data_IF_970401333097
#
_entry.id   IF_970401333097
#
_cell.length_a   1.000
_cell.length_b   1.000
_cell.length_c   1.000
_cell.angle_alpha   90.00
_cell.angle_beta   90.00
_cell.angle_gamma   90.00
#
_symmetry.space_group_name_H-M   'P 1'
#
loop_
_entity.id
_entity.type
_entity.pdbx_description
1 polymer ?
#
# COMPACT_ATOMS: atom_id res chain seq x y z
N UNK A 1 -9.72 -24.57 -1.01
CA UNK A 1 -8.51 -24.18 0.02
C UNK A 1 -8.72 -25.28 0.94
N UNK A 2 -9.16 -26.57 1.10
CA UNK A 2 -8.89 -27.65 2.14
C UNK A 2 -7.39 -28.12 1.34
N UNK A 3 -7.33 -28.36 0.12
CA UNK A 3 -6.28 -28.79 -0.87
C UNK A 3 -5.48 -27.53 -1.54
N UNK A 4 -3.90 -26.99 -1.21
CA UNK A 4 -3.34 -25.87 -1.87
C UNK A 4 -3.00 -26.09 -3.43
N UNK A 5 -2.76 -27.64 -3.38
CA UNK A 5 -2.35 -27.79 -4.83
C UNK A 5 -1.11 -27.75 -4.95
N UNK A 6 -0.45 -28.14 -5.93
CA UNK A 6 1.18 -28.04 -6.11
C UNK A 6 1.67 -26.79 -6.32
N UNK A 7 2.90 -26.42 -6.27
CA UNK A 7 3.09 -25.12 -6.88
C UNK A 7 3.90 -24.72 -8.24
N UNK A 8 3.15 -24.35 -9.11
CA UNK A 8 2.97 -23.57 -10.24
C UNK A 8 4.51 -22.88 -10.24
N UNK A 9 5.26 -24.00 -10.89
CA UNK A 9 6.83 -23.99 -11.14
C UNK A 9 7.30 -22.66 -12.09
N UNK A 10 6.57 -22.28 -12.61
CA UNK A 10 6.70 -21.00 -13.90
C UNK A 10 6.72 -19.59 -12.62
N UNK A 11 5.23 -19.24 -12.25
CA UNK A 11 4.79 -18.47 -10.92
C UNK A 11 6.57 -18.43 -9.74
N UNK A 12 6.60 -19.60 -9.59
CA UNK A 12 7.85 -19.86 -8.52
C UNK A 12 8.99 -19.03 -8.95
N UNK A 13 9.45 -19.60 -10.38
CA UNK A 13 10.15 -19.11 -11.29
C UNK A 13 10.36 -17.14 -11.33
N UNK A 14 8.53 -16.66 -11.72
CA UNK A 14 8.86 -15.49 -11.46
C UNK A 14 8.68 -14.78 -10.18
N UNK A 15 8.30 -15.28 -9.21
CA UNK A 15 8.60 -14.58 -7.86
C UNK A 15 10.21 -14.84 -7.64
N UNK A 16 10.96 -15.78 -7.53
CA UNK A 16 11.99 -15.43 -7.26
C UNK A 16 12.85 -14.42 -8.41
N UNK A 17 12.59 -14.44 -9.85
CA UNK A 17 13.36 -13.15 -10.33
C UNK A 17 12.85 -12.21 -9.71
N UNK A 18 11.88 -11.65 -8.92
CA UNK A 18 11.47 -10.94 -8.17
C UNK A 18 12.10 -10.40 -7.23
N UNK A 19 12.42 -11.62 -6.27
CA UNK A 19 13.52 -10.94 -5.29
C UNK A 19 14.37 -11.18 -5.55
N UNK A 20 14.82 -11.82 -6.66
CA UNK A 20 16.61 -11.25 -7.05
C UNK A 20 17.13 -9.97 -6.87
N UNK A 21 15.75 -9.62 -8.28
CA UNK A 21 15.66 -7.89 -8.41
C UNK A 21 15.71 -7.16 -7.31
N UNK A 22 14.89 -7.23 -5.88
CA UNK A 22 15.16 -6.81 -4.56
C UNK A 22 16.00 -7.09 -3.89
N UNK A 23 16.75 -8.18 -4.32
CA UNK A 23 17.91 -8.61 -3.34
C UNK A 23 19.24 -7.56 -3.80
N UNK A 24 19.41 -7.36 -5.29
CA UNK A 24 20.22 -6.87 -6.05
C UNK A 24 20.32 -5.56 -5.40
N UNK A 25 19.24 -4.92 -5.49
CA UNK A 25 18.87 -3.26 -5.55
C UNK A 25 18.98 -2.96 -4.16
N UNK A 26 18.96 -4.11 -2.94
CA UNK A 26 18.78 -3.37 -1.40
C UNK A 26 20.31 -4.49 -0.91
N UNK A 27 21.39 -4.88 -1.77
CA UNK A 27 22.24 -5.36 -0.96
C UNK A 27 23.48 -4.62 -0.89
N UNK A 28 23.19 -3.37 -1.93
CA UNK A 28 24.21 -2.51 -1.83
C UNK A 28 24.34 -1.39 -0.33
N UNK A 29 23.03 -1.55 0.06
CA UNK A 29 22.27 -0.43 0.75
C UNK A 29 21.48 0.66 0.37
N UNK A 30 20.78 1.99 0.67
CA UNK A 30 19.86 2.73 0.43
C UNK A 30 20.08 3.53 -0.53
N UNK A 31 21.58 3.72 -0.48
CA UNK A 31 22.09 4.71 -1.85
C UNK A 31 21.32 3.86 -3.20
N UNK A 32 21.73 2.64 -3.05
CA UNK A 32 21.34 1.99 -4.67
C UNK A 32 19.89 2.04 -4.68
N UNK A 33 19.12 1.54 -3.78
CA UNK A 33 18.02 1.79 -3.82
C UNK A 33 17.16 2.96 -4.15
N UNK A 34 17.71 4.23 -3.41
CA UNK A 34 17.58 5.89 -3.84
C UNK A 34 17.54 6.02 -5.17
N UNK A 35 18.75 5.30 -5.47
CA UNK A 35 18.79 5.41 -7.30
C UNK A 35 18.09 4.92 -8.19
N UNK A 36 17.73 3.70 -7.99
CA UNK A 36 16.58 2.44 -8.81
C UNK A 36 15.25 3.29 -8.57
N UNK A 37 15.11 3.84 -7.16
CA UNK A 37 14.04 4.54 -7.32
C UNK A 37 13.30 5.48 -7.79
N UNK A 38 14.36 6.45 -8.73
CA UNK A 38 13.89 7.61 -10.08
C UNK A 38 13.76 7.01 -11.48
N UNK A 39 14.05 5.56 -11.57
CA UNK A 39 13.97 4.63 -12.58
C UNK A 39 12.27 3.90 -12.14
N UNK A 40 12.19 3.46 -11.07
CA UNK A 40 10.82 3.14 -10.84
C UNK A 40 9.56 4.38 -10.62
N UNK A 41 10.15 5.19 -10.54
CA UNK A 41 9.01 6.31 -10.19
C UNK A 41 8.62 7.29 -12.03
N UNK A 42 9.71 7.33 -12.71
CA UNK A 42 9.50 7.75 -14.03
C UNK A 42 8.85 6.69 -14.87
N UNK A 43 9.58 5.59 -14.41
CA UNK A 43 8.88 5.08 -16.02
C UNK A 43 7.67 4.55 -16.27
N UNK A 44 6.67 4.17 -14.92
CA UNK A 44 5.26 4.46 -14.37
C UNK A 44 4.44 5.88 -15.31
N UNK A 45 4.96 7.08 -15.30
CA UNK A 45 4.12 8.33 -15.79
C UNK A 45 4.55 8.17 -17.18
N UNK A 46 5.53 7.94 -17.31
CA UNK A 46 5.88 7.95 -18.98
C UNK A 46 5.43 7.31 -19.98
N UNK A 47 4.69 5.72 -19.57
CA UNK A 47 4.10 4.79 -20.05
C UNK A 47 2.41 5.15 -19.38
N UNK A 48 2.08 5.62 -18.14
CA UNK A 48 0.33 6.44 -17.88
C UNK A 48 0.12 7.57 -19.19
N UNK A 49 1.27 8.23 -19.25
CA UNK A 49 0.91 9.32 -20.38
C UNK A 49 0.90 8.85 -22.10
N UNK A 50 1.64 7.57 -22.08
CA UNK A 50 1.68 7.41 -23.35
C UNK A 50 0.01 6.75 -23.66
N UNK A 51 -0.40 6.04 -22.73
CA UNK A 51 -1.18 4.73 -22.53
C UNK A 51 -2.58 5.90 -22.62
N UNK A 52 -2.31 7.09 -21.46
CA UNK A 52 -3.48 8.22 -22.00
C UNK A 52 -3.48 8.88 -23.23
N UNK A 53 -2.69 9.45 -23.73
CA UNK A 53 -2.93 9.72 -24.96
C UNK A 53 -3.20 8.73 -26.14
N UNK A 54 -3.20 7.77 -25.87
CA UNK A 54 -3.51 6.37 -26.90
C UNK A 54 -4.96 6.23 -26.59
N UNK A 55 -5.06 6.18 -25.38
CA UNK A 55 -7.05 6.05 -24.80
C UNK A 55 -7.59 7.10 -25.20
N UNK A 56 -7.16 8.35 -25.11
CA UNK A 56 -7.74 9.44 -25.52
C UNK A 56 -8.06 9.70 -27.26
N UNK A 57 -7.25 8.58 -27.63
CA UNK A 57 -7.06 9.26 -29.18
C UNK A 57 -8.46 7.88 -30.12
N UNK A 58 -8.60 6.98 -29.16
CA UNK A 58 -9.81 5.77 -29.31
C UNK A 58 -11.12 6.43 -29.66
N UNK A 59 -11.79 5.90 -30.55
CA UNK A 59 -12.83 6.24 -30.62
C UNK A 59 -13.85 5.53 -29.57
N UNK A 60 -15.00 6.18 -28.83
CA UNK A 60 -16.30 6.08 -27.45
C UNK A 60 -14.50 6.16 -26.53
N UNK A 61 -13.44 6.78 -26.60
CA UNK A 61 -13.27 6.96 -25.55
C UNK A 61 -14.04 7.68 -24.18
N UNK A 62 -14.56 9.00 -24.67
CA UNK A 62 -15.93 9.68 -24.57
C UNK A 62 -16.25 8.45 -22.77
N UNK A 63 -16.99 8.13 -23.54
CA UNK A 63 -18.14 7.19 -22.82
C UNK A 63 -17.29 7.12 -21.03
N UNK A 64 -16.20 6.40 -21.51
CA UNK A 64 -15.37 5.70 -20.50
C UNK A 64 -14.92 7.12 -19.05
N UNK A 65 -14.31 8.53 -19.58
CA UNK A 65 -14.52 9.65 -19.12
C UNK A 65 -15.60 10.06 -18.63
N UNK A 66 -17.14 9.77 -19.02
CA UNK A 66 -18.29 10.68 -18.80
C UNK A 66 -18.53 9.45 -17.94
N UNK A 67 -18.19 7.92 -17.54
CA UNK A 67 -18.63 7.39 -16.74
C UNK A 67 -17.60 7.74 -15.61
N UNK A 68 -16.49 7.84 -15.60
CA UNK A 68 -15.40 7.85 -14.60
C UNK A 68 -15.78 9.20 -13.94
N UNK A 69 -15.98 10.61 -14.37
CA UNK A 69 -16.06 11.87 -13.77
C UNK A 69 -16.93 12.88 -14.09
N UNK A 70 -18.01 12.40 -15.77
CA UNK A 70 -18.52 13.16 -16.03
C UNK A 70 -19.97 12.96 -15.90
N UNK A 71 -20.89 13.21 -16.76
CA UNK A 71 -22.26 13.41 -16.79
C UNK A 71 -23.34 12.35 -15.88
N UNK A 72 -22.39 10.94 -16.10
CA UNK A 72 -23.12 9.44 -15.65
C UNK A 72 -22.82 10.08 -13.61
N UNK A 73 -21.79 10.56 -13.34
CA UNK A 73 -21.95 10.77 -11.62
C UNK A 73 -23.31 10.96 -10.97
N UNK A 74 -23.43 9.98 -10.31
CA UNK A 74 -24.42 10.22 -8.91
C UNK A 74 -24.14 10.91 -7.72
N UNK A 75 -24.35 12.06 -7.81
CA UNK A 75 -23.93 13.10 -6.39
C UNK A 75 -25.00 12.41 -5.01
N UNK A 76 -26.20 11.78 -5.60
CA UNK A 76 -27.02 11.28 -4.39
C UNK A 76 -26.39 10.00 -3.42
N UNK A 77 -24.93 9.26 -4.04
CA UNK A 77 -23.89 8.75 -3.34
C UNK A 77 -23.14 9.28 -2.37
N UNK A 78 -23.43 10.77 -1.94
CA UNK A 78 -22.41 11.67 -0.99
C UNK A 78 -23.18 11.55 -0.02
N UNK A 79 -24.29 11.07 0.14
CA UNK A 79 -25.39 10.83 0.91
C UNK A 79 -25.09 9.21 1.65
N UNK A 80 -24.49 8.52 1.20
CA UNK A 80 -24.33 7.16 1.25
C UNK A 80 -22.65 7.30 2.07
N UNK A 81 -23.25 6.80 3.66
CA UNK A 81 -21.79 6.81 4.13
C UNK A 81 -20.95 5.70 3.79
N UNK A 82 -21.06 4.72 3.00
CA UNK A 82 -20.30 3.81 2.49
C UNK A 82 -19.49 4.33 1.72
N UNK A 83 -19.59 5.40 0.82
CA UNK A 83 -18.87 6.56 0.06
C UNK A 83 -17.67 7.16 0.86
N UNK A 84 -17.75 7.82 2.40
CA UNK A 84 -17.04 8.24 2.63
C UNK A 84 -16.09 7.13 3.36
N UNK A 85 -16.61 6.24 4.05
CA UNK A 85 -15.87 4.90 4.21
C UNK A 85 -14.75 4.51 3.23
N UNK A 86 -14.70 4.64 1.89
CA UNK A 86 -14.42 3.77 0.81
C UNK A 86 -13.58 5.04 0.72
N UNK A 87 -13.69 6.21 0.30
CA UNK A 87 -12.34 6.93 0.49
C UNK A 87 -11.61 7.48 1.44
N UNK A 88 -12.11 7.09 2.13
CA UNK A 88 -11.34 7.43 3.48
C UNK A 88 -10.25 6.10 3.97
N UNK A 89 -10.95 5.17 3.94
CA UNK A 89 -10.02 3.31 3.55
C UNK A 89 -9.00 3.96 2.47
N UNK A 90 -9.12 4.21 1.36
CA UNK A 90 -8.63 4.47 0.24
C UNK A 90 -7.65 4.99 0.42
N UNK A 91 -7.48 6.59 0.48
CA UNK A 91 -6.15 7.92 1.10
C UNK A 91 -5.67 6.79 2.04
N UNK A 92 -6.24 6.25 3.33
CA UNK A 92 -5.17 5.53 4.39
C UNK A 92 -4.22 4.90 3.68
N UNK A 93 -4.94 3.38 2.75
CA UNK A 93 -4.06 2.59 2.18
C UNK A 93 -3.13 2.82 1.00
N UNK A 94 -3.65 3.72 -0.13
CA UNK A 94 -2.75 4.98 -0.82
C UNK A 94 -1.95 5.25 -0.27
N UNK A 95 -1.42 6.33 0.57
CA UNK A 95 -0.19 6.44 1.18
C UNK A 95 0.50 5.27 1.93
N UNK A 96 0.20 4.41 2.62
CA UNK A 96 1.48 3.06 3.33
C UNK A 96 1.79 4.09 4.67
N UNK A 97 0.65 4.45 4.85
CA UNK A 97 0.56 5.34 6.76
C UNK A 97 0.54 3.75 7.75
N UNK A 98 1.17 3.88 8.58
CA UNK A 98 1.36 2.80 9.22
C UNK A 98 2.12 1.36 9.23
N UNK A 99 2.92 1.45 7.86
CA UNK A 99 3.90 0.37 7.74
C UNK A 99 5.12 0.73 8.28
N UNK A 100 5.71 0.99 8.82
CA UNK A 100 6.69 1.94 8.90
C UNK A 100 7.70 2.32 8.18
N UNK A 101 7.77 2.09 6.61
CA UNK A 101 8.74 2.21 5.95
C UNK A 101 8.47 3.94 5.02
N UNK A 102 7.65 4.80 5.58
CA UNK A 102 7.84 6.14 5.65
C UNK A 102 8.64 6.78 7.11
N UNK A 103 8.87 6.45 8.10
CA UNK A 103 9.38 6.30 9.19
C UNK A 103 11.13 6.10 8.98
N UNK A 104 11.01 4.87 8.14
CA UNK A 104 12.53 4.41 7.72
C UNK A 104 13.15 5.13 6.80
N UNK A 105 12.52 5.66 5.78
CA UNK A 105 12.61 6.05 4.52
C UNK A 105 13.10 7.83 5.18
N UNK A 106 12.59 8.73 5.92
CA UNK A 106 12.40 9.74 6.90
C UNK A 106 13.69 9.78 7.30
N UNK A 107 13.96 8.30 7.62
CA UNK A 107 15.32 8.55 9.37
C UNK A 107 16.44 8.78 8.32
N UNK A 108 16.48 8.71 7.08
CA UNK A 108 17.63 9.05 6.19
C UNK A 108 18.05 10.50 5.86
N UNK A 109 16.56 11.13 6.14
CA UNK A 109 16.67 12.69 5.57
C UNK A 109 17.80 13.54 6.63
N UNK A 110 18.02 14.55 5.91
CA UNK A 110 19.05 15.76 6.29
C UNK A 110 18.16 16.31 7.76
N UNK A 111 18.39 16.48 9.19
CA UNK A 111 17.50 16.61 10.03
C UNK A 111 16.76 18.40 10.16
N UNK A 112 17.42 19.25 9.42
CA UNK A 112 16.84 20.19 9.11
C UNK A 112 16.47 20.03 7.74
N UNK A 113 16.04 19.08 7.25
CA UNK A 113 15.00 18.58 5.62
C UNK A 113 13.74 19.15 5.92
N UNK A 114 12.96 19.95 4.81
CA UNK A 114 11.68 20.42 5.07
C UNK A 114 10.77 19.29 4.80
N UNK A 115 10.84 18.23 6.03
CA UNK A 115 9.73 17.53 5.98
C UNK A 115 7.93 17.42 5.61
N UNK A 116 7.80 18.72 5.93
CA UNK A 116 6.51 19.38 6.17
C UNK A 116 6.16 19.50 4.51
N UNK A 117 7.03 20.03 3.74
CA UNK A 117 6.63 20.29 2.44
C UNK A 117 6.87 19.03 1.69
N UNK A 118 7.76 18.16 1.88
CA UNK A 118 7.86 16.58 1.19
C UNK A 118 6.45 15.74 1.48
N UNK A 119 6.14 16.05 2.51
CA UNK A 119 4.66 15.21 3.46
C UNK A 119 3.73 15.66 1.93
N UNK A 120 3.70 17.25 1.90
CA UNK A 120 2.27 17.47 1.07
C UNK A 120 2.54 17.31 -0.04
N UNK A 121 3.61 17.58 -0.99
CA UNK A 121 4.24 16.88 -2.58
C UNK A 121 3.88 15.37 -2.79
N UNK A 122 4.07 14.48 -1.47
CA UNK A 122 3.52 12.92 -1.44
C UNK A 122 2.27 12.95 -1.56
N UNK A 123 1.48 13.78 -1.03
CA UNK A 123 0.46 13.73 -0.59
C UNK A 123 -0.85 14.10 -2.03
N UNK A 124 -0.05 14.91 -2.56
CA UNK A 124 -0.80 15.69 -3.94
C UNK A 124 -0.10 14.94 -4.90
N UNK A 125 0.92 14.00 -5.15
CA UNK A 125 1.34 13.77 -6.20
C UNK A 125 0.63 12.35 -6.14
N UNK A 126 0.87 11.59 -4.94
CA UNK A 126 0.08 10.23 -5.33
C UNK A 126 -1.56 10.47 -5.46
N UNK A 127 -2.30 11.61 -5.03
CA UNK A 127 -3.77 11.67 -5.74
C UNK A 127 -4.08 12.09 -7.09
N UNK A 128 -3.02 13.13 -7.25
CA UNK A 128 -3.01 13.26 -8.57
C UNK A 128 -2.76 12.09 -9.22
N UNK A 129 -1.46 11.23 -9.01
CA UNK A 129 -1.48 10.18 -10.11
C UNK A 129 -2.32 9.24 -9.98
N UNK A 130 -2.97 8.44 -8.91
CA UNK A 130 -4.62 8.29 -9.28
C UNK A 130 -5.45 8.54 -10.01
N UNK A 131 -5.74 9.79 -10.17
CA UNK A 131 -7.09 10.91 -10.80
C UNK A 131 -6.51 10.72 -12.31
N UNK A 132 -5.11 10.53 -12.88
CA UNK A 132 -4.23 10.75 -13.74
C UNK A 132 -4.31 9.01 -14.73
N UNK A 133 -4.21 7.98 -13.34
CA UNK A 133 -4.71 6.53 -13.60
C UNK A 133 -6.17 6.45 -14.04
N UNK A 134 -6.88 6.91 -13.40
CA UNK A 134 -8.61 6.91 -13.95
C UNK A 134 -8.77 6.99 -15.23
N UNK A 135 -7.67 8.17 -15.37
CA UNK A 135 -8.08 8.51 -16.84
C UNK A 135 -7.83 7.81 -17.83
N UNK A 136 -6.72 7.28 -17.73
CA UNK A 136 -5.90 6.62 -18.62
C UNK A 136 -7.03 4.89 -18.75
N UNK A 137 -6.86 4.07 -17.85
CA UNK A 137 -7.75 3.12 -17.60
C UNK A 137 -8.96 3.37 -18.49
N UNK A 138 -10.12 4.47 -17.81
CA UNK A 138 -11.18 4.81 -18.21
C UNK A 138 -11.91 5.28 -19.74
N UNK A 139 -10.71 5.77 -20.38
CA UNK A 139 -10.72 5.94 -21.67
C UNK A 139 -10.38 4.99 -22.38
N UNK A 140 -9.93 4.08 -22.35
CA UNK A 140 -9.61 2.62 -23.30
C UNK A 140 -10.44 1.78 -22.59
N UNK A 141 -11.29 1.74 -21.49
CA UNK A 141 -12.49 0.69 -21.39
C UNK A 141 -13.24 1.41 -22.10
N UNK A 142 -13.60 2.51 -22.08
CA UNK A 142 -14.98 3.60 -22.96
C UNK A 142 -14.71 3.04 -24.42
N UNK A 143 -13.69 2.88 -25.25
CA UNK A 143 -12.96 2.25 -26.42
C UNK A 143 -13.64 1.05 -26.65
N UNK A 144 -13.24 -0.40 -25.36
CA UNK A 144 -13.87 -1.59 -25.44
C UNK A 144 -15.34 -1.58 -25.00
N UNK A 145 -16.19 -0.67 -24.29
CA UNK A 145 -17.77 -0.55 -24.50
C UNK A 145 -18.40 -0.28 -25.67
N UNK A 146 -17.65 0.67 -25.79
CA UNK A 146 -17.85 1.31 -27.52
C UNK A 146 -17.65 0.16 -28.30
N UNK A 147 -17.05 -0.47 -28.82
CA UNK A 147 -16.73 -1.56 -29.62
C UNK A 147 -17.41 -2.92 -29.67
N UNK A 148 -17.75 -3.20 -28.37
CA UNK A 148 -18.65 -4.20 -27.85
C UNK A 148 -20.04 -4.10 -28.12
N UNK A 149 -20.56 -2.71 -27.73
CA UNK A 149 -21.60 -2.37 -27.74
C UNK A 149 -22.32 -2.90 -26.04
N UNK A 150 -21.34 -2.23 -25.27
CA UNK A 150 -21.71 -2.90 -23.84
C UNK A 150 -21.89 -1.53 -22.74
N UNK A 151 -22.95 -1.39 -21.37
CA UNK A 151 -22.10 -0.89 -20.83
C UNK A 151 -21.18 -1.02 -20.31
N UNK A 152 -20.51 0.52 -19.52
CA UNK A 152 -19.31 0.02 -18.98
C UNK A 152 -19.20 -0.32 -17.95
N UNK A 153 -20.04 -0.86 -17.30
CA UNK A 153 -19.92 -1.44 -15.72
C UNK A 153 -20.22 -3.20 -15.96
N UNK A 154 -20.47 -3.58 -16.96
CA UNK A 154 -20.08 -4.63 -17.44
C UNK A 154 -18.44 -5.09 -18.27
N UNK A 155 -17.65 -3.83 -18.50
CA UNK A 155 -16.46 -4.64 -19.21
C UNK A 155 -15.73 -3.81 -17.94
N UNK A 156 -15.66 -3.40 -16.70
CA UNK A 156 -15.28 -3.09 -15.40
C UNK A 156 -15.45 -4.24 -14.72
N UNK A 157 -14.49 -4.87 -14.41
CA UNK A 157 -14.18 -5.76 -13.12
C UNK A 157 -13.30 -4.48 -11.74
N UNK A 158 -13.41 -5.56 -10.39
CA UNK A 158 -12.92 -4.54 -9.24
C UNK A 158 -11.52 -5.43 -8.83
N UNK A 159 -10.72 -4.74 -8.45
CA UNK A 159 -9.40 -5.56 -7.81
C UNK A 159 -8.38 -6.39 -8.94
N UNK A 160 -7.89 -7.16 -8.70
CA UNK A 160 -7.28 -7.90 -9.63
C UNK A 160 -7.69 -8.12 -11.10
N UNK A 161 -9.52 -8.44 -10.99
CA UNK A 161 -9.99 -8.73 -11.89
C UNK A 161 -9.53 -7.77 -13.23
N UNK A 162 -9.97 -6.24 -12.89
CA UNK A 162 -9.62 -5.43 -13.66
C UNK A 162 -8.05 -5.07 -14.40
N UNK A 163 -6.86 -5.12 -13.51
CA UNK A 163 -5.61 -5.20 -13.72
C UNK A 163 -5.09 -6.58 -15.02
N UNK A 164 -5.69 -7.60 -14.42
CA UNK A 164 -4.97 -9.04 -14.85
C UNK A 164 -6.11 -9.27 -15.91
N UNK A 165 -7.18 -9.00 -15.81
CA UNK A 165 -8.21 -9.84 -17.09
C UNK A 165 -8.92 -8.39 -18.28
N UNK A 166 -9.54 -7.35 -17.43
CA UNK A 166 -10.50 -7.20 -17.95
C UNK A 166 -9.47 -5.73 -18.98
N UNK A 167 -8.21 -5.02 -18.44
CA UNK A 167 -7.76 -4.38 -19.25
C UNK A 167 -6.64 -5.06 -20.37
N UNK A 168 -6.28 -5.95 -19.97
CA UNK A 168 -5.29 -7.14 -21.00
C UNK A 168 -6.32 -7.59 -22.02
N UNK A 169 -7.29 -7.36 -21.99
CA UNK A 169 -8.06 -8.30 -22.47
C UNK A 169 -8.66 -6.64 -23.82
N UNK A 170 -8.39 -5.78 -23.29
CA UNK A 170 -8.98 -4.42 -23.75
C UNK A 170 -7.98 -3.79 -24.98
N UNK A 171 -6.50 -4.19 -23.88
CA UNK A 171 -5.60 -3.77 -24.75
C UNK A 171 -5.27 -5.07 -26.10
N UNK A 172 -5.82 -5.67 -25.64
CA UNK A 172 -5.56 -7.08 -27.02
C UNK A 172 -6.15 -6.64 -28.47
N UNK A 173 -7.43 -5.68 -27.78
CA UNK A 173 -8.27 -5.35 -29.08
C UNK A 173 -7.62 -4.13 -29.79
N UNK A 174 -6.76 -3.61 -29.17
CA UNK A 174 -6.02 -2.42 -29.93
C UNK A 174 -5.27 -3.02 -31.07
N UNK A 175 -4.78 -2.47 -32.13
CA UNK A 175 -4.06 -2.38 -33.17
C UNK A 175 -2.59 -1.95 -32.79
N UNK A 176 -1.24 -3.30 -32.65
CA UNK A 176 0.14 -3.37 -32.11
C UNK A 176 -0.16 -3.74 -30.54
N UNK A 177 -1.15 -4.31 -30.57
CA UNK A 177 -1.60 -5.14 -29.27
C UNK A 177 -0.21 -5.50 -28.33
N UNK A 178 0.71 -6.34 -28.80
CA UNK A 178 1.69 -6.56 -28.11
C UNK A 178 2.73 -5.19 -27.37
N UNK A 179 2.48 -4.41 -27.98
CA UNK A 179 3.31 -2.83 -27.50
C UNK A 179 3.03 -2.52 -26.20
N UNK A 180 1.05 -2.52 -26.35
CA UNK A 180 0.62 -1.91 -25.35
C UNK A 180 0.76 -2.74 -24.18
N UNK A 181 0.33 -4.23 -24.38
CA UNK A 181 1.05 -4.95 -23.07
C UNK A 181 2.31 -5.32 -22.62
N UNK A 182 3.22 -4.98 -23.36
CA UNK A 182 4.63 -5.43 -22.95
C UNK A 182 4.58 -3.62 -21.93
N UNK A 183 4.01 -2.36 -22.24
CA UNK A 183 4.08 -1.37 -21.41
C UNK A 183 3.09 -1.18 -20.47
N UNK A 184 2.27 -1.65 -20.37
CA UNK A 184 1.27 -1.63 -18.93
C UNK A 184 1.73 -2.74 -18.01
N UNK A 185 2.41 -4.23 -18.44
CA UNK A 185 2.74 -4.98 -17.34
C UNK A 185 4.14 -4.46 -16.87
N UNK A 186 5.02 -3.71 -17.75
CA UNK A 186 6.35 -3.44 -17.13
C UNK A 186 5.76 -2.22 -16.39
N UNK A 187 4.96 -1.14 -16.74
CA UNK A 187 4.56 -0.39 -15.64
C UNK A 187 3.91 -0.65 -14.23
N UNK A 188 3.21 -1.58 -14.60
CA UNK A 188 2.86 -2.35 -13.20
C UNK A 188 4.24 -3.33 -12.45
N UNK A 189 5.04 -4.25 -12.79
CA UNK A 189 6.20 -4.68 -12.36
C UNK A 189 6.99 -3.53 -11.68
N UNK A 190 7.15 -2.13 -12.56
CA UNK A 190 7.61 -0.85 -11.55
C UNK A 190 7.53 -0.43 -10.34
N UNK A 191 6.20 -0.15 -10.53
CA UNK A 191 5.53 -0.21 -9.55
C UNK A 191 5.08 -0.72 -8.37
N UNK A 192 5.13 -2.09 -8.77
CA UNK A 192 5.00 -3.20 -7.68
C UNK A 192 6.59 -2.82 -6.73
N UNK A 193 7.66 -2.78 -7.76
CA UNK A 193 9.03 -2.90 -7.27
C UNK A 193 9.67 -1.72 -6.60
N UNK A 194 8.97 -0.76 -6.87
CA UNK A 194 8.96 0.93 -5.64
C UNK A 194 8.47 0.25 -4.26
N UNK A 195 7.34 -0.10 -4.29
CA UNK A 195 7.38 -0.47 -2.51
C UNK A 195 7.45 -1.59 -1.90
N UNK A 196 8.13 -2.59 -2.51
CA UNK A 196 8.69 -3.93 -2.16
C UNK A 196 10.11 -3.36 -1.39
N UNK A 197 10.40 -2.64 -2.58
CA UNK A 197 11.76 -2.08 -2.11
C UNK A 197 12.11 -1.30 -0.69
N UNK A 198 10.92 -0.65 -0.86
CA UNK A 198 10.61 0.35 0.60
C UNK A 198 10.45 -0.77 1.91
N UNK A 199 9.59 -1.07 1.84
CA UNK A 199 9.03 -2.45 2.71
C UNK A 199 10.13 -3.16 3.07
N UNK A 200 10.97 -3.86 2.25
CA UNK A 200 12.01 -4.97 2.65
C UNK A 200 13.04 -4.76 3.16
N UNK A 201 13.61 -2.83 2.65
CA UNK A 201 14.42 -2.45 2.72
C UNK A 201 14.36 -1.93 4.38
N UNK A 202 12.87 -1.85 4.69
CA UNK A 202 12.30 -1.36 6.43
C UNK A 202 12.52 -2.21 7.53
N UNK A 203 12.36 -3.75 7.02
CA UNK A 203 12.69 -4.81 7.56
C UNK A 203 14.48 -4.80 7.59
N UNK A 204 15.21 -4.44 6.83
CA UNK A 204 16.50 -4.71 6.86
C UNK A 204 17.27 -3.93 7.71
N UNK A 205 16.58 -2.36 7.72
CA UNK A 205 17.14 -1.24 8.14
C UNK A 205 16.62 -1.66 9.79
N UNK A 206 15.46 -2.02 10.24
CA UNK A 206 14.86 -2.06 11.52
C UNK A 206 15.83 -3.16 12.20
N UNK A 207 16.39 -4.36 11.65
CA UNK A 207 17.60 -5.54 12.07
C UNK A 207 18.85 -5.02 11.94
N UNK A 208 18.96 -4.30 11.56
CA UNK A 208 20.66 -3.32 11.50
C UNK A 208 20.74 -2.65 12.97
N UNK A 209 19.39 -1.54 12.97
CA UNK A 209 19.78 -0.59 13.65
C UNK A 209 18.97 -1.40 15.35
N UNK A 210 18.49 -2.66 15.80
CA UNK A 210 18.68 -3.38 16.84
C UNK A 210 19.54 -4.27 16.90
N UNK A 211 20.30 -4.92 16.37
CA UNK A 211 21.81 -5.27 15.90
C UNK A 211 23.13 -4.96 14.82
N UNK A 212 23.09 -3.38 15.26
CA UNK A 212 23.85 -2.49 14.71
C UNK A 212 25.96 -3.25 14.90
N UNK A 213 26.30 -3.73 15.86
CA UNK A 213 27.42 -4.81 16.04
C UNK A 213 27.53 -5.86 15.35
N UNK A 214 26.51 -6.48 15.19
CA UNK A 214 26.48 -7.62 14.09
C UNK A 214 26.77 -7.73 12.88
N UNK A 215 25.33 -7.04 12.46
CA UNK A 215 24.26 -7.00 11.00
C UNK A 215 25.14 -5.78 10.35
N UNK A 216 25.45 -4.91 10.88
CA UNK A 216 26.13 -3.79 9.65
C UNK A 216 27.24 -4.49 9.13
N UNK A 217 28.44 -5.23 9.35
CA UNK A 217 29.05 -5.74 8.45
C UNK A 217 28.83 -6.91 8.24
N UNK A 218 27.39 -7.46 8.03
CA UNK A 218 27.21 -8.42 7.13
C UNK A 218 25.53 -8.51 6.47
N UNK A 219 25.65 -7.45 6.26
CA UNK A 219 24.80 -6.19 5.37
C UNK A 219 24.23 -6.97 4.04
N UNK A 220 25.13 -7.74 3.21
CA UNK A 220 25.05 -8.67 2.34
C UNK A 220 24.10 -9.82 2.68
N UNK A 221 25.12 -10.64 4.03
CA UNK A 221 24.06 -11.70 4.30
C UNK A 221 22.70 -11.59 4.68
N UNK A 222 22.60 -10.82 5.88
CA UNK A 222 21.26 -10.48 6.15
C UNK A 222 20.40 -10.16 5.31
N UNK A 223 20.49 -9.17 4.01
CA UNK A 223 19.42 -9.24 2.70
C UNK A 223 19.36 -10.68 1.74
N UNK A 224 20.16 -11.29 2.08
CA UNK A 224 20.06 -12.65 1.40
C UNK A 224 19.12 -13.46 2.00
N UNK A 225 19.49 -13.54 3.58
CA UNK A 225 18.47 -14.21 4.31
C UNK A 225 17.04 -13.80 4.31
N UNK A 226 16.96 -12.28 4.36
CA UNK A 226 15.60 -11.88 4.62
C UNK A 226 14.92 -12.26 2.71
N UNK A 227 15.71 -12.09 1.74
CA UNK A 227 14.71 -12.27 0.58
C UNK A 227 14.66 -13.52 0.06
N UNK A 228 15.75 -14.77 0.58
CA UNK A 228 15.22 -15.51 0.74
C UNK A 228 14.25 -16.49 1.44
N UNK A 229 14.50 -15.60 2.74
CA UNK A 229 12.62 -16.58 3.64
C UNK A 229 12.18 -15.76 3.31
N UNK A 230 11.71 -14.58 2.61
CA UNK A 230 10.44 -13.99 2.12
C UNK A 230 9.78 -14.48 0.35
N UNK A 231 10.89 -14.99 -0.23
CA UNK A 231 10.45 -15.69 -1.31
C UNK A 231 10.10 -16.93 -0.73
N UNK A 232 10.54 -17.86 0.22
CA UNK A 232 9.95 -19.27 0.92
C UNK A 232 8.85 -18.83 1.17
N UNK A 233 8.30 -17.78 2.13
CA UNK A 233 6.85 -17.18 2.55
C UNK A 233 6.05 -17.64 1.60
N UNK A 234 6.32 -16.62 0.48
CA UNK A 234 5.35 -16.04 -0.96
C UNK A 234 5.53 -17.47 -1.83
N UNK A 235 5.80 -19.02 -1.65
CA UNK A 235 5.54 -19.84 -2.39
C UNK A 235 3.94 -20.28 -2.24
N UNK A 236 3.54 -19.93 -1.03
CA UNK A 236 2.19 -20.00 -0.61
C UNK A 236 1.18 -19.66 -2.18
N UNK A 237 1.61 -18.50 -2.28
CA UNK A 237 0.50 -17.58 -3.17
C UNK A 237 0.58 -17.67 -4.95
N UNK A 238 1.72 -18.67 -5.26
CA UNK A 238 2.06 -19.44 -6.34
C UNK A 238 1.76 -20.56 -6.58
N UNK A 239 0.90 -21.30 -5.53
CA UNK A 239 -0.10 -22.69 -5.67
C UNK A 239 -0.55 -22.80 -6.57
N UNK A 240 -1.40 -24.22 -7.23
CA UNK A 240 -2.22 -23.44 -7.56
C UNK A 240 -3.80 -23.56 -7.31
N UNK A 241 -3.88 -22.90 -5.62
CA UNK A 241 -4.91 -22.11 -4.92
C UNK A 241 -4.24 -20.56 -4.69
N UNK A 242 -3.12 -19.83 -5.05
CA UNK A 242 -2.45 -18.87 -4.56
C UNK A 242 -2.96 -17.82 -4.62
N UNK A 243 -4.27 -17.19 -5.47
CA UNK A 243 -4.83 -16.40 -5.38
C UNK A 243 -5.96 -16.28 -4.29
N UNK A 244 -6.33 -17.47 -3.62
CA UNK A 244 -7.20 -17.37 -2.28
C UNK A 244 -6.33 -16.93 -1.05
N UNK A 245 -5.22 -17.65 -1.12
CA UNK A 245 -4.19 -17.27 -0.23
C UNK A 245 -3.88 -15.98 0.05
N UNK A 246 -3.51 -15.26 -1.21
CA UNK A 246 -3.38 -13.80 -1.49
C UNK A 246 -4.53 -13.14 -1.12
N UNK A 247 -5.80 -12.98 -1.60
CA UNK A 247 -6.89 -12.55 -1.01
C UNK A 247 -7.31 -12.96 0.45
N UNK A 248 -6.84 -13.77 1.29
CA UNK A 248 -6.91 -14.27 2.39
C UNK A 248 -6.21 -12.89 3.18
N UNK A 249 -5.02 -12.93 3.04
CA UNK A 249 -3.84 -12.47 3.42
C UNK A 249 -4.13 -10.71 3.07
N UNK A 250 -4.26 -10.23 2.34
CA UNK A 250 -4.40 -9.22 1.73
C UNK A 250 -5.71 -8.37 2.73
N UNK A 251 -7.21 -9.26 2.82
CA UNK A 251 -8.12 -8.95 3.14
C UNK A 251 -8.05 -8.48 4.93
N UNK A 252 -7.42 -9.68 5.75
CA UNK A 252 -6.86 -9.50 7.21
C UNK A 252 -5.93 -9.01 7.38
N UNK A 253 -4.67 -9.02 6.99
CA UNK A 253 -3.72 -8.36 7.29
C UNK A 253 -3.11 -6.79 6.67
N UNK A 254 -3.54 -6.54 4.88
CA UNK A 254 -3.62 -4.98 4.96
C UNK A 254 -4.73 -4.19 5.14
N UNK A 255 -5.68 -5.33 5.39
CA UNK A 255 -6.81 -4.57 6.08
C UNK A 255 -6.78 -3.81 7.44
N UNK A 256 -6.96 -4.75 8.51
CA UNK A 256 -7.08 -4.48 10.21
C UNK A 256 -5.71 -4.33 10.44
N UNK A 257 -4.89 -4.95 10.03
CA UNK A 257 -3.39 -4.40 11.49
C UNK A 257 -3.24 -3.17 10.50
N UNK A 258 -3.12 -2.64 9.91
CA UNK A 258 -2.64 -1.46 9.65
C UNK A 258 -3.14 -0.36 10.25
N UNK A 259 -4.62 -0.80 10.27
CA UNK A 259 -5.52 0.61 10.84
C UNK A 259 -5.26 0.71 12.39
N UNK A 260 -5.00 -0.35 13.04
CA UNK A 260 -5.24 -0.70 14.64
C UNK A 260 -3.52 0.18 15.13
N UNK A 261 -2.38 -0.43 14.28
CA UNK A 261 -0.80 0.32 14.45
C UNK A 261 -1.09 1.31 14.40
N UNK A 262 -1.60 2.14 13.45
CA UNK A 262 -1.78 3.11 13.12
C UNK A 262 -2.14 3.92 14.20
N UNK A 263 -3.19 3.85 14.51
CA UNK A 263 -4.54 4.03 15.68
C UNK A 263 -3.12 4.01 17.18
N UNK A 264 -2.61 2.88 17.08
CA UNK A 264 -1.85 2.94 18.47
C UNK A 264 -0.70 4.12 18.14
N UNK A 265 -0.02 4.15 17.01
CA UNK A 265 1.09 4.74 16.36
C UNK A 265 0.57 6.81 16.98
N UNK A 266 -0.40 6.93 16.53
CA UNK A 266 -0.97 8.28 16.62
C UNK A 266 -1.41 8.59 18.84
N UNK A 267 -2.01 7.35 19.19
CA UNK A 267 -1.82 8.01 20.68
C UNK A 267 -0.78 7.20 21.25
N UNK A 268 0.10 6.93 21.09
CA UNK A 268 1.49 6.84 21.43
C UNK A 268 2.45 8.31 21.09
N UNK A 269 2.54 8.99 19.97
CA UNK A 269 2.81 10.32 19.89
C UNK A 269 2.28 10.87 20.62
N UNK A 270 0.40 11.12 20.01
CA UNK A 270 -0.03 12.74 20.47
C UNK A 270 -0.23 12.33 22.10
N UNK A 271 -0.93 11.22 22.87
CA UNK A 271 -0.95 11.30 24.08
C UNK A 271 -0.02 10.75 25.11
N UNK A 272 0.62 9.91 24.74
CA UNK A 272 1.73 9.54 25.45
C UNK A 272 3.06 10.24 25.32
N UNK A 273 3.74 10.13 24.33
CA UNK A 273 4.47 11.00 24.09
C UNK A 273 4.44 12.57 24.08
N UNK A 274 3.06 13.24 23.92
CA UNK A 274 2.47 13.86 23.99
C UNK A 274 2.94 15.49 22.73
N UNK A 275 1.68 15.62 22.03
CA UNK A 275 1.84 16.41 20.69
C UNK A 275 2.37 17.84 21.25
N UNK A 276 2.20 18.11 22.53
CA UNK A 276 3.54 19.20 22.38
C UNK A 276 4.94 19.27 22.37
N UNK A 277 5.38 18.33 22.49
CA UNK A 277 6.94 18.01 22.70
C UNK A 277 7.13 17.26 21.34
N UNK A 278 6.41 16.87 20.51
CA UNK A 278 6.60 16.83 19.19
C UNK A 278 6.10 17.74 18.87
N UNK A 279 5.58 18.72 18.54
CA UNK A 279 5.42 19.85 18.06
C UNK A 279 7.04 20.78 17.72
N UNK A 280 7.67 20.81 19.33
CA UNK A 280 8.82 21.72 19.32
C UNK A 280 10.35 20.55 18.88
N UNK A 281 9.91 19.53 18.66
CA UNK A 281 10.90 18.70 17.83
C UNK A 281 10.77 18.99 16.48
N UNK A 282 9.72 19.21 15.79
CA UNK A 282 9.42 19.87 14.18
C UNK A 282 9.64 21.03 14.16
N UNK A 283 9.48 21.85 15.09
CA UNK A 283 10.27 23.16 15.29
C UNK A 283 11.82 23.41 15.14
N UNK A 284 12.04 22.29 16.26
CA UNK A 284 13.85 22.26 15.91
C UNK A 284 14.09 21.96 14.71
N UNK A 285 13.53 21.13 13.67
CA UNK A 285 13.92 20.82 12.32
C UNK A 285 13.67 21.46 11.31
N UNK A 286 12.29 21.97 11.13
CA UNK A 286 11.57 22.65 9.87
C UNK A 286 11.54 24.73 10.42
N UNK A 287 12.00 25.18 11.64
CA UNK A 287 11.85 26.14 12.22
C UNK A 287 10.69 26.57 12.85
N UNK A 288 10.37 27.59 13.92
CA UNK A 288 9.19 27.95 14.47
C UNK A 288 8.03 28.65 13.52
N UNK A 289 6.50 27.99 13.82
CA UNK A 289 5.47 28.21 12.92
C UNK A 289 4.58 29.32 13.43
N UNK A 290 3.38 29.61 13.12
CA UNK A 290 2.26 30.39 13.65
C UNK A 290 1.44 29.89 14.64
N UNK A 291 1.01 30.12 15.56
CA UNK A 291 0.34 29.49 16.70
C UNK A 291 -1.18 28.87 15.77
N UNK A 292 -1.70 29.63 14.94
CA UNK A 292 -2.72 29.12 13.95
C UNK A 292 -2.62 27.36 13.24
N UNK A 293 -0.91 27.57 12.70
CA UNK A 293 -0.68 26.73 12.04
C UNK A 293 -0.73 25.22 12.94
N UNK A 294 0.02 25.32 14.02
CA UNK A 294 -0.08 24.11 14.93
C UNK A 294 -1.26 23.90 15.62
N UNK A 295 -2.59 24.75 15.65
CA UNK A 295 -3.67 24.42 16.38
C UNK A 295 -4.64 23.64 15.19
N UNK A 296 -3.69 23.75 14.04
CA UNK A 296 -4.46 23.00 13.21
C UNK A 296 -4.06 21.31 13.10
N UNK A 297 -3.09 21.18 12.71
CA UNK A 297 -2.31 19.77 13.34
C UNK A 297 -2.63 18.93 14.44
N UNK A 298 -2.79 20.25 15.79
CA UNK A 298 -2.83 19.37 17.19
C UNK A 298 -4.25 18.86 16.77
N UNK A 299 -5.16 19.82 16.26
CA UNK A 299 -6.69 19.04 15.70
C UNK A 299 -6.84 17.65 14.98
N UNK A 300 -6.01 18.27 14.28
CA UNK A 300 -5.76 16.62 13.19
C UNK A 300 -5.00 15.39 14.19
N UNK A 301 -4.38 15.30 14.84
CA UNK A 301 -2.95 14.38 15.26
C UNK A 301 -4.01 14.08 16.77
N UNK A 302 -4.80 14.61 17.60
CA UNK A 302 -5.42 14.53 18.41
C UNK A 302 -7.08 14.00 18.84
N UNK A 303 -7.62 14.42 17.50
CA UNK A 303 -9.02 14.20 17.53
C UNK A 303 -9.27 13.79 16.10
N UNK A 304 -8.84 14.50 14.81
CA UNK A 304 -9.40 13.96 13.56
C UNK A 304 -8.84 12.77 12.95
N UNK A 305 -7.85 12.49 12.63
CA UNK A 305 -7.42 11.37 12.41
C UNK A 305 -7.43 10.36 13.43
N UNK A 306 -7.34 10.32 14.62
CA UNK A 306 -8.01 9.21 15.35
C UNK A 306 -9.80 8.53 15.63
N UNK A 307 -10.37 9.65 15.22
CA UNK A 307 -11.45 9.51 15.37
C UNK A 307 -11.92 8.93 13.45
N UNK A 308 -11.20 9.50 12.91
CA UNK A 308 -11.50 8.40 11.60
C UNK A 308 -10.99 7.56 11.47
N UNK A 309 -9.88 7.03 11.80
CA UNK A 309 -9.50 5.63 11.96
C UNK A 309 -10.30 4.79 13.00
N UNK A 310 -10.74 5.21 14.00
CA UNK A 310 -12.14 4.66 14.98
C UNK A 310 -12.93 4.20 14.21
N UNK A 311 -13.40 5.33 13.86
CA UNK A 311 -15.00 5.44 12.67
C UNK A 311 -15.22 4.08 11.68
N UNK A 312 -13.77 4.64 10.60
CA UNK A 312 -13.26 3.08 9.77
C UNK A 312 -13.35 2.24 10.31
N UNK A 313 -12.31 1.64 11.57
CA UNK A 313 -12.58 0.49 12.16
C UNK A 313 -13.57 0.06 12.76
N UNK A 314 -14.62 0.71 13.45
CA UNK A 314 -15.62 0.38 13.68
C UNK A 314 -16.27 -0.33 12.71
N UNK A 315 -16.75 0.93 11.54
CA UNK A 315 -17.57 0.39 10.79
C UNK A 315 -17.21 -1.10 9.86
N UNK A 316 -15.99 -1.05 9.33
CA UNK A 316 -15.42 -1.84 9.30
C UNK A 316 -15.69 -3.28 9.79
N UNK A 317 -15.33 -3.72 10.67
CA UNK A 317 -15.73 -4.74 11.57
C UNK A 317 -17.12 -4.65 12.20
N UNK A 318 -18.40 -3.81 11.80
CA UNK A 318 -19.91 -3.91 11.92
C UNK A 318 -19.94 -4.22 10.39
N UNK A 319 -19.20 -4.10 9.42
CA UNK A 319 -19.51 -4.50 8.05
C UNK A 319 -18.88 -5.76 7.57
N UNK A 320 -18.87 -6.51 8.76
CA UNK A 320 -17.87 -8.18 8.18
C UNK A 320 -18.64 -8.89 7.55
N UNK A 321 -18.67 -9.28 6.23
CA UNK A 321 -19.73 -10.21 5.60
C UNK A 321 -18.24 -11.59 5.49
N UNK A 322 -19.16 -12.53 5.17
CA UNK A 322 -17.71 -13.85 4.96
C UNK A 322 -16.95 -13.27 3.52
N UNK A 323 -15.81 -13.86 4.10
CA UNK A 323 -14.97 -13.62 2.94
C UNK A 323 -15.12 -14.39 1.53
N UNK A 324 -15.43 -13.70 0.51
CA UNK A 324 -15.49 -14.39 -0.94
C UNK A 324 -14.32 -14.05 -1.96
N UNK A 325 -14.17 -15.15 -2.53
CA UNK A 325 -13.46 -15.14 -4.15
C UNK A 325 -14.15 -15.28 -5.26
N UNK A 326 -14.84 -14.35 -5.93
CA UNK A 326 -16.10 -14.75 -6.87
C UNK A 326 -16.64 -15.47 -6.75
N UNK A 327 -17.17 -16.52 -6.86
CA UNK A 327 -18.65 -17.63 -6.38
C UNK A 327 -17.78 -18.46 -5.33
N UNK A 328 -16.89 -18.38 -4.67
CA UNK A 328 -16.41 -19.27 -3.91
C UNK A 328 -16.23 -18.78 -2.68
N UNK A 329 -17.00 -19.26 -1.48
CA UNK A 329 -16.73 -18.83 -0.40
C UNK A 329 -15.68 -19.48 0.45
N UNK A 330 -15.34 -18.90 1.83
CA UNK A 330 -14.25 -19.01 2.19
C UNK A 330 -14.71 -20.08 3.30
N UNK A 331 -13.94 -21.28 3.80
CA UNK A 331 -14.04 -22.25 4.80
C UNK A 331 -13.56 -21.49 6.34
N UNK A 332 -14.75 -21.71 7.16
CA UNK A 332 -14.53 -20.78 8.19
C UNK A 332 -13.12 -21.05 9.33
N UNK A 333 -11.84 -21.97 8.72
CA UNK A 333 -11.04 -22.24 9.39
C UNK A 333 -9.92 -21.04 8.83
N UNK A 334 -10.67 -20.76 7.30
CA UNK A 334 -9.76 -19.69 6.77
C UNK A 334 -10.08 -18.48 7.71
N UNK A 335 -11.45 -18.12 8.16
CA UNK A 335 -11.38 -17.10 8.12
C UNK A 335 -10.87 -16.88 9.77
N UNK A 336 -11.24 -18.45 10.94
CA UNK A 336 -10.22 -18.19 11.92
C UNK A 336 -9.05 -18.15 11.90
N UNK A 337 -7.81 -18.72 10.81
CA UNK A 337 -6.80 -18.17 10.38
C UNK A 337 -6.03 -16.76 10.53
N UNK A 338 -7.34 -16.22 9.47
CA UNK A 338 -7.38 -14.59 9.58
C UNK A 338 -7.07 -13.97 10.52
N UNK A 339 -8.12 -13.81 11.39
CA UNK A 339 -7.95 -13.30 12.88
C UNK A 339 -6.77 -13.78 13.82
N UNK A 340 -6.49 -15.31 13.61
CA UNK A 340 -4.58 -15.75 14.52
C UNK A 340 -3.92 -14.88 13.87
N UNK A 341 -3.53 -14.14 12.84
CA UNK A 341 -2.65 -13.61 12.18
C UNK A 341 -2.53 -12.69 12.67
N UNK A 342 -3.70 -11.89 12.56
CA UNK A 342 -3.97 -10.57 13.31
C UNK A 342 -3.53 -10.19 14.77
N UNK A 343 -3.87 -11.39 15.44
CA UNK A 343 -3.90 -11.40 16.65
C UNK A 343 -2.07 -11.72 17.30
N UNK A 344 -1.36 -12.83 16.15
CA UNK A 344 -0.18 -13.34 16.40
C UNK A 344 0.35 -11.25 15.96
N UNK A 345 -0.09 -10.35 15.10
CA UNK A 345 1.07 -8.94 14.78
C UNK A 345 0.64 -8.38 15.58
N UNK A 346 -0.53 -8.17 16.27
CA UNK A 346 -0.94 -7.23 17.70
C UNK A 346 -0.28 -7.44 19.05
N UNK A 347 -0.16 -9.20 19.40
CA UNK A 347 -0.16 -9.40 20.81
C UNK A 347 1.75 -8.75 20.93
N UNK A 348 2.46 -8.31 19.48
CA UNK A 348 4.22 -8.24 20.13
C UNK A 348 4.07 -7.02 20.84
N UNK A 349 3.32 -5.98 20.27
CA UNK A 349 2.86 -4.79 21.09
C UNK A 349 2.71 -5.05 22.60
N UNK A 350 2.14 -5.60 22.72
CA UNK A 350 1.87 -5.74 24.12
C UNK A 350 2.85 -6.43 25.35
N UNK A 351 3.41 -8.05 24.65
CA UNK A 351 4.89 -8.54 24.96
C UNK A 351 5.96 -7.75 25.09
N UNK A 352 6.50 -6.74 24.21
CA UNK A 352 7.35 -5.59 24.24
C UNK A 352 6.69 -4.57 25.45
N UNK A 353 5.77 -4.38 25.66
CA UNK A 353 5.83 -2.90 26.23
C UNK A 353 5.78 -3.94 28.03
N UNK A 354 5.21 -4.70 28.03
CA UNK A 354 5.11 -5.71 29.21
C UNK A 354 6.61 -5.94 29.81
N UNK A 355 7.44 -7.20 28.78
CA UNK A 355 8.42 -7.02 29.02
C UNK A 355 9.60 -5.81 29.00
N UNK A 356 9.35 -4.39 28.58
CA UNK A 356 10.09 -3.20 29.38
C UNK A 356 9.60 -2.99 30.68
N UNK A 357 8.59 -2.79 31.16
CA UNK A 357 8.28 -2.49 32.21
C UNK A 357 8.28 -3.47 33.50
N UNK A 358 8.63 -4.39 33.32
CA UNK A 358 9.61 -5.52 34.00
C UNK A 358 10.84 -5.49 33.98
N UNK A 359 11.64 -5.10 32.93
CA UNK A 359 12.79 -5.01 33.32
C UNK A 359 12.85 -3.39 33.74
N UNK A 360 12.32 -2.33 33.40
CA UNK A 360 12.75 -1.34 33.69
C UNK A 360 12.99 -0.88 35.69
N UNK A 361 14.03 -0.19 36.12
CA UNK A 361 14.40 -0.18 37.49
C UNK A 361 13.41 1.35 37.94
N UNK A 362 11.97 0.88 38.73
CA UNK A 362 11.84 2.09 38.71
C UNK A 362 10.31 1.71 40.24
N UNK A 363 9.59 2.20 40.80
CA UNK A 363 8.46 1.68 41.44
C UNK A 363 7.33 2.40 41.05
N UNK A 364 7.57 2.74 40.22
CA UNK A 364 6.10 3.42 39.13
C UNK A 364 6.75 3.49 38.22
N UNK A 365 5.23 3.16 36.98
CA UNK A 365 5.43 3.22 35.57
C UNK A 365 5.65 4.88 34.80
N UNK A 366 5.86 6.22 35.72
CA UNK A 366 6.26 7.13 35.60
C UNK A 366 7.40 7.92 35.68
N UNK A 367 8.26 6.91 36.40
CA UNK A 367 9.60 6.71 37.31
C UNK A 367 10.98 5.81 36.50
#
# INVERSE_FOLDING_TARGET
>A
MDETGEIVWYLALCLLLAWLIVWIVLTNGIKTSEKVSYFTMIVPYVILIILLIRGLTLEGAYKGIEFYIGSQSDFSKLTDAQVWKDAAAQNFYSLSVGWGSLITLSSYNKFHNNCYIDAIIVCVVNSATSVLSGFAIFSILGHVAHVQDKPISEVTQSGFGLVFIAYPEALAQLPWAPLWSILFFFMLITLGCGTVFANSGTIITILVDQFPNFLRSKHFYLTTGVCLLLYILGLVYVTQAGIYWLNLVDYFCTGWIVIITALLELVGLSWIYGVNRFIKDIEMMIGERTWLFWLWWRVCWVFVSPCLLVVILIWSLSTLAPLTYGSVEYPAWATALGWCMISFSIVWILIVAIGRIVQAKGSTMCQ
#
